data_IF_332182066625
#
_entry.id   IF_332182066625
#
_cell.length_a   1.000
_cell.length_b   1.000
_cell.length_c   1.000
_cell.angle_alpha   90.00
_cell.angle_beta   90.00
_cell.angle_gamma   90.00
#
_symmetry.space_group_name_H-M   'P 1'
#
loop_
_entity.id
_entity.type
_entity.pdbx_description
1 polymer ?
#
# COMPACT_ATOMS: atom_id res chain seq x y z
N UNK A 1 18.53 13.12 -9.46
CA UNK A 1 17.83 12.04 -9.61
C UNK A 1 17.85 11.53 -8.18
N UNK A 2 16.19 10.86 -7.81
CA UNK A 2 16.05 10.35 -6.52
C UNK A 2 15.90 9.23 -6.81
N UNK A 3 16.90 8.03 -5.99
CA UNK A 3 16.76 6.50 -5.92
C UNK A 3 15.45 6.41 -6.11
N UNK A 4 14.96 5.70 -6.66
CA UNK A 4 13.69 4.51 -6.72
C UNK A 4 13.38 4.10 -5.27
N UNK A 5 12.59 4.02 -4.36
CA UNK A 5 12.51 3.40 -3.42
C UNK A 5 12.51 1.89 -3.56
N UNK A 6 13.15 0.94 -2.65
CA UNK A 6 13.22 -0.36 -3.03
C UNK A 6 12.12 -1.37 -3.41
N UNK A 7 11.79 -1.80 -4.42
CA UNK A 7 10.77 -2.62 -4.46
C UNK A 7 10.50 -3.67 -2.84
N UNK A 8 10.95 -3.80 -2.12
CA UNK A 8 10.85 -4.78 -1.11
C UNK A 8 10.30 -3.89 0.12
N UNK A 9 10.96 -2.30 -0.29
CA UNK A 9 10.62 -1.20 1.17
C UNK A 9 9.14 -1.27 1.29
N UNK A 10 8.64 -1.28 -0.12
CA UNK A 10 6.49 -0.96 -0.09
C UNK A 10 6.26 -2.13 -0.40
N UNK A 11 6.92 -3.35 0.19
CA UNK A 11 5.63 -4.67 0.13
C UNK A 11 5.34 -4.36 1.84
N UNK A 12 5.99 -4.10 3.14
CA UNK A 12 4.89 -3.64 4.04
C UNK A 12 4.00 -2.65 3.63
N UNK A 13 2.84 -2.79 4.07
CA UNK A 13 2.00 -1.58 4.28
C UNK A 13 2.30 -0.81 5.29
N UNK A 14 2.41 0.44 5.34
CA UNK A 14 2.60 1.28 6.71
C UNK A 14 1.25 1.20 7.55
N UNK A 15 1.66 0.82 9.16
CA UNK A 15 0.67 0.49 10.00
C UNK A 15 -0.43 1.44 9.37
N UNK A 16 -1.38 0.39 9.23
CA UNK A 16 -2.59 1.05 8.84
C UNK A 16 -3.76 1.35 10.18
N UNK A 17 -3.14 0.92 11.31
CA UNK A 17 -3.58 1.76 13.03
C UNK A 17 -2.97 3.27 12.96
N UNK A 18 -1.67 3.22 12.73
CA UNK A 18 -0.84 4.39 13.12
C UNK A 18 -1.30 5.67 11.86
N UNK A 19 -2.15 4.92 11.04
CA UNK A 19 -2.74 5.93 9.50
C UNK A 19 -4.24 6.39 10.25
N UNK A 20 -4.76 5.45 10.41
CA UNK A 20 -6.48 6.01 10.96
C UNK A 20 -6.17 5.92 12.62
N UNK A 21 -5.25 6.09 13.46
CA UNK A 21 -4.98 6.45 14.65
C UNK A 21 -5.74 8.06 14.96
N UNK A 22 -6.78 8.63 15.18
CA UNK A 22 -7.38 9.56 15.72
C UNK A 22 -8.14 10.14 14.05
N UNK A 23 -9.04 9.12 13.15
CA UNK A 23 -9.32 9.20 11.58
C UNK A 23 -10.77 8.62 12.01
N UNK A 24 -11.63 8.56 13.15
CA UNK A 24 -13.08 8.65 13.13
C UNK A 24 -13.46 7.91 11.82
N UNK A 25 -13.12 8.22 10.77
CA UNK A 25 -13.55 7.91 9.39
C UNK A 25 -12.43 6.74 8.03
N UNK A 26 -13.16 5.88 8.38
CA UNK A 26 -12.28 5.04 7.12
C UNK A 26 -12.34 5.59 5.86
N UNK A 27 -12.05 6.58 5.39
CA UNK A 27 -13.37 6.55 4.03
C UNK A 27 -12.71 6.26 2.96
N UNK A 28 -13.74 6.15 2.30
CA UNK A 28 -13.02 4.94 0.58
C UNK A 28 -12.17 5.34 -0.44
N UNK A 29 -12.39 7.09 0.82
CA UNK A 29 -10.83 7.60 -0.35
C UNK A 29 -9.49 7.43 -0.12
N UNK A 30 -9.38 6.71 0.83
CA UNK A 30 -8.10 6.53 1.81
C UNK A 30 -7.02 5.21 1.17
N UNK A 31 -6.22 5.01 -0.07
CA UNK A 31 -5.73 4.17 -0.08
C UNK A 31 -4.45 3.98 0.90
N UNK A 32 -4.96 2.56 1.59
CA UNK A 32 -3.69 2.19 2.56
C UNK A 32 -2.19 1.80 1.87
N UNK A 33 -2.06 1.94 0.43
CA UNK A 33 -0.84 1.72 -0.28
C UNK A 33 -0.68 3.02 -0.90
N UNK A 34 -0.68 4.16 -0.64
CA UNK A 34 -0.78 5.16 -1.38
C UNK A 34 0.85 5.18 -1.55
N UNK A 35 2.25 4.60 -1.08
CA UNK A 35 3.37 4.86 -1.04
C UNK A 35 3.74 3.89 -2.42
N UNK A 36 3.14 2.81 -2.39
CA UNK A 36 3.62 1.67 -3.15
C UNK A 36 2.84 2.11 -4.54
N UNK A 37 1.94 2.59 -4.47
CA UNK A 37 1.20 3.20 -5.39
C UNK A 37 1.77 4.22 -6.39
N UNK A 38 2.16 5.40 -5.73
CA UNK A 38 3.68 6.18 -5.52
C UNK A 38 4.70 5.72 -6.59
N UNK A 39 5.15 4.35 -5.68
CA UNK A 39 6.45 4.09 -6.53
C UNK A 39 5.97 3.40 -7.40
N UNK A 40 5.53 2.44 -7.75
CA UNK A 40 4.58 2.02 -9.33
C UNK A 40 4.84 2.86 -10.30
N UNK A 41 3.82 3.62 -9.86
CA UNK A 41 3.84 4.82 -10.93
C UNK A 41 5.51 5.90 -11.77
N UNK A 42 6.39 6.35 -10.21
CA UNK A 42 7.65 6.46 -10.65
C UNK A 42 9.00 5.31 -11.23
N UNK A 43 8.26 3.95 -11.29
CA UNK A 43 9.28 3.00 -11.93
C UNK A 43 8.52 3.30 -13.22
N UNK A 44 6.72 3.17 -13.78
CA UNK A 44 6.67 3.55 -15.18
C UNK A 44 7.20 4.63 -15.91
N UNK A 45 6.99 5.91 -15.04
CA UNK A 45 7.32 7.03 -15.54
C UNK A 45 9.01 7.04 -15.89
N UNK A 46 9.59 6.11 -15.41
CA UNK A 46 11.02 6.34 -15.28
C UNK A 46 11.41 4.94 -16.58
N UNK A 47 10.96 4.22 -17.04
CA UNK A 47 10.71 3.12 -17.56
C UNK A 47 10.06 3.26 -19.31
N UNK A 48 9.55 4.14 -19.48
CA UNK A 48 8.72 4.57 -20.31
C UNK A 48 7.31 4.12 -20.38
N UNK A 49 6.68 3.65 -19.19
CA UNK A 49 5.69 2.59 -19.44
C UNK A 49 5.78 1.17 -19.20
N UNK A 50 6.94 0.87 -19.26
CA UNK A 50 6.95 -0.35 -19.93
C UNK A 50 7.10 -1.64 -18.12
N UNK A 51 5.88 -1.94 -18.24
CA UNK A 51 5.19 -2.88 -17.36
C UNK A 51 6.20 -4.09 -16.83
N UNK A 52 6.71 -4.40 -17.50
CA UNK A 52 7.61 -5.56 -17.59
C UNK A 52 8.73 -5.33 -16.23
N UNK A 53 9.28 -4.50 -16.64
CA UNK A 53 10.46 -3.43 -15.65
C UNK A 53 9.81 -3.27 -14.09
N UNK A 54 8.92 -3.20 -14.14
CA UNK A 54 8.02 -2.65 -13.20
C UNK A 54 7.58 -3.75 -12.10
N UNK A 55 7.27 -4.82 -12.73
CA UNK A 55 6.39 -6.10 -12.02
C UNK A 55 6.09 -6.33 -10.53
N UNK A 56 7.71 -6.02 -10.01
CA UNK A 56 8.47 -5.99 -8.63
C UNK A 56 7.79 -4.81 -7.74
N UNK A 57 7.17 -3.65 -8.55
CA UNK A 57 6.94 -2.91 -7.87
C UNK A 57 5.04 -3.12 -7.88
N UNK A 58 4.28 -3.15 -9.00
CA UNK A 58 3.22 -4.33 -8.71
C UNK A 58 3.04 -4.95 -7.87
N UNK A 59 3.54 -6.08 -7.40
CA UNK A 59 4.05 -6.95 -6.42
C UNK A 59 3.80 -6.79 -5.46
N UNK A 60 4.47 -5.83 -4.70
CA UNK A 60 4.68 -5.01 -3.68
C UNK A 60 3.29 -4.46 -3.77
N UNK A 61 2.57 -3.78 -4.41
CA UNK A 61 0.94 -2.88 -4.49
C UNK A 61 0.38 -3.92 -4.08
N UNK A 62 -0.06 -5.23 -4.78
CA UNK A 62 -0.86 -6.21 -4.68
C UNK A 62 -0.29 -6.58 -3.35
N UNK A 63 0.29 -7.12 -2.90
CA UNK A 63 0.60 -7.51 -1.19
C UNK A 63 0.54 -6.68 -0.49
N UNK A 64 0.46 -4.99 -0.01
CA UNK A 64 -0.07 -4.01 0.52
C UNK A 64 -1.27 -4.54 0.51
N UNK A 65 -1.96 -4.09 -0.35
CA UNK A 65 -3.32 -4.47 0.05
C UNK A 65 -3.89 -5.77 0.35
N UNK A 66 -3.49 -7.22 0.12
CA UNK A 66 -4.14 -8.36 0.39
C UNK A 66 -3.96 -8.31 2.02
N UNK A 67 -2.38 -7.72 2.63
CA UNK A 67 -2.43 -7.63 3.87
C UNK A 67 -3.12 -6.24 4.16
N UNK A 68 -3.55 -5.66 4.05
CA UNK A 68 -4.63 -4.61 4.43
C UNK A 68 -6.05 -5.11 4.91
N UNK A 69 -6.82 -6.14 3.71
CA UNK A 69 -7.67 -6.63 3.90
C UNK A 69 -7.84 -8.02 4.65
N UNK A 70 -6.62 -8.24 4.99
CA UNK A 70 -6.05 -9.51 5.69
C UNK A 70 -6.17 -9.13 7.35
N UNK A 71 -5.34 -7.67 7.57
CA UNK A 71 -5.84 -7.17 8.69
C UNK A 71 -7.38 -6.51 9.22
N UNK A 72 -8.05 -5.86 8.19
CA UNK A 72 -9.06 -5.45 8.64
C UNK A 72 -10.13 -6.76 8.81
N UNK A 73 -9.89 -8.17 8.10
CA UNK A 73 -10.55 -9.31 8.48
C UNK A 73 -10.36 -9.68 9.92
N UNK A 74 -8.98 -9.80 10.33
CA UNK A 74 -8.57 -9.98 11.63
C UNK A 74 -9.01 -8.72 12.76
N UNK A 75 -9.73 -7.60 12.62
CA UNK A 75 -9.58 -6.81 13.62
C UNK A 75 -11.41 -7.27 13.77
N UNK A 76 -12.19 -7.40 12.59
CA UNK A 76 -13.46 -7.50 12.43
C UNK A 76 -13.44 -9.24 13.42
N UNK A 77 -12.43 -10.14 13.45
CA UNK A 77 -12.82 -10.95 14.00
C UNK A 77 -12.24 -11.59 15.60
N UNK A 78 -11.70 -10.16 15.79
CA UNK A 78 -11.01 -9.98 17.29
C UNK A 78 -12.06 -8.63 17.82
N UNK A 79 -13.22 -8.53 17.30
CA UNK A 79 -14.17 -7.67 17.96
C UNK A 79 -13.74 -6.05 17.66
N UNK A 80 -12.89 -5.85 17.00
CA UNK A 80 -11.97 -4.30 16.89
C UNK A 80 -12.81 -3.67 15.80
N UNK A 81 -14.18 -2.94 15.89
CA UNK A 81 -14.71 -1.97 15.02
C UNK A 81 -13.66 -1.33 14.03
N UNK A 82 -13.51 -1.01 12.76
CA UNK A 82 -13.22 -0.50 11.71
C UNK A 82 -13.24 1.15 12.02
N UNK A 83 -14.21 1.72 13.06
CA UNK A 83 -15.09 2.75 13.48
C UNK A 83 -13.97 3.07 14.67
#
# INVERSE_FOLDING_TARGET
EAPLPSPGSNTKPLNYREQFQGRDVVSRFIDPCEAASKATMACMNKNNYDREKCLDYFQAYRECKNAWIEQRKEDRRNGRPSS
#
